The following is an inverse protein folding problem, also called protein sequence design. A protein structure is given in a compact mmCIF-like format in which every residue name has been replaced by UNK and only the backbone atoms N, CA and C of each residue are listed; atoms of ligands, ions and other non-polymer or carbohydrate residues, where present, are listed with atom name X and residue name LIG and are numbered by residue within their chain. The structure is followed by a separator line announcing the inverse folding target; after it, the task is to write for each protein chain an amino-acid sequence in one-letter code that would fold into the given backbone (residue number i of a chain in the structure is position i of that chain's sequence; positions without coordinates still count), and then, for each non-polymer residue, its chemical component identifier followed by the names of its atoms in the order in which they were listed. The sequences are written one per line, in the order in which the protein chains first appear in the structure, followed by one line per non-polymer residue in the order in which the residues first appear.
data_IF_404106228534
#
_entry.id   IF_404106228534
#
_cell.length_a   1.000
_cell.length_b   1.000
_cell.length_c   1.000
_cell.angle_alpha   90.00
_cell.angle_beta   90.00
_cell.angle_gamma   90.00
#
_symmetry.space_group_name_H-M   'P 1'
#
loop_
_entity.id
_entity.type
_entity.pdbx_description
1 polymer ?
#
# COMPACT_ATOMS: atom_id res chain seq x y z
N UNK A 1 -10.56 16.36 11.54
CA UNK A 1 -10.52 15.19 10.86
C UNK A 1 -9.76 15.51 9.29
N UNK A 2 -8.81 14.25 9.36
CA UNK A 2 -7.80 14.29 8.28
C UNK A 2 -8.90 14.11 6.73
N UNK A 3 -8.44 15.06 5.74
CA UNK A 3 -9.45 14.73 4.94
C UNK A 3 -8.09 14.62 3.96
N UNK A 4 -8.06 14.11 2.67
CA UNK A 4 -7.23 13.18 1.62
C UNK A 4 -8.07 12.95 0.18
N UNK A 5 -7.29 13.75 -0.62
CA UNK A 5 -8.19 13.56 -2.05
C UNK A 5 -7.06 12.04 -2.84
N UNK A 6 -8.13 11.38 -3.22
CA UNK A 6 -7.08 10.43 -4.49
C UNK A 6 -7.66 10.60 -5.75
N UNK A 7 -6.36 10.99 -6.25
CA UNK A 7 -6.53 11.04 -7.44
C UNK A 7 -5.74 9.35 -8.70
N UNK A 8 -7.19 8.84 -9.52
CA UNK A 8 -6.65 8.03 -10.51
C UNK A 8 -6.33 8.71 -11.90
N UNK A 9 -5.56 7.81 -13.12
CA UNK A 9 -5.96 8.63 -13.94
C UNK A 9 -6.48 7.60 -15.03
N UNK A 10 -6.88 6.14 -14.31
CA UNK A 10 -7.88 5.27 -14.83
C UNK A 10 -7.96 4.61 -13.63
N UNK A 11 -8.88 3.32 -13.83
CA UNK A 11 -10.21 2.65 -13.36
C UNK A 11 -9.77 1.37 -12.58
N UNK A 12 -8.53 1.13 -11.99
CA UNK A 12 -7.81 -0.06 -11.18
C UNK A 12 -7.16 0.04 -9.84
N UNK A 13 -6.84 -1.16 -9.50
CA UNK A 13 -6.28 -1.26 -7.59
C UNK A 13 -7.06 -0.55 -7.17
N UNK A 14 -7.83 0.40 -6.93
CA UNK A 14 -8.31 1.31 -6.12
C UNK A 14 -8.62 1.00 -4.90
N UNK A 15 -8.98 -0.25 -4.43
CA UNK A 15 -9.58 -0.80 -3.52
C UNK A 15 -7.94 -1.12 -2.36
N UNK A 16 -6.96 -1.32 -3.12
CA UNK A 16 -5.81 -1.65 -2.57
C UNK A 16 -5.23 -0.19 -2.33
N UNK A 17 -5.41 0.85 -2.96
CA UNK A 17 -4.48 2.40 -2.90
C UNK A 17 -5.68 2.82 -1.44
N UNK A 18 -6.91 2.58 -1.67
CA UNK A 18 -7.98 3.19 -0.62
C UNK A 18 -7.51 2.88 0.80
N UNK A 19 -7.60 1.49 0.61
CA UNK A 19 -7.27 0.89 2.22
C UNK A 19 -5.78 0.85 2.50
N UNK A 20 -4.58 0.95 1.48
CA UNK A 20 -3.16 1.59 2.26
C UNK A 20 -3.82 2.65 3.09
N UNK A 21 -4.05 3.61 2.31
CA UNK A 21 -3.91 4.84 3.05
C UNK A 21 -4.78 5.01 4.03
N UNK A 22 -5.95 4.18 4.33
CA UNK A 22 -6.82 4.11 5.44
C UNK A 22 -6.28 3.15 6.91
N UNK A 23 -5.17 2.26 6.69
CA UNK A 23 -4.21 1.93 7.55
C UNK A 23 -3.29 2.66 8.12
N UNK A 24 -2.77 3.97 6.76
CA UNK A 24 -1.57 4.71 7.31
C UNK A 24 -2.46 5.46 8.42
N UNK A 25 -3.33 6.40 7.76
CA UNK A 25 -4.17 7.04 8.74
C UNK A 25 -5.63 6.82 9.32
N UNK A 26 -5.64 5.94 10.44
CA UNK A 26 -7.07 5.50 10.52
C UNK A 26 -7.99 6.75 10.71
N UNK A 27 -9.31 7.28 10.65
CA UNK A 27 -10.57 7.38 10.27
C UNK A 27 -10.18 8.86 9.45
N UNK A 28 -9.39 9.05 8.74
CA UNK A 28 -9.34 9.74 7.80
C UNK A 28 -10.56 9.76 6.65
N UNK A 29 -10.72 10.78 6.03
CA UNK A 29 -11.63 11.01 5.07
C UNK A 29 -10.98 10.54 3.97
N UNK A 30 -11.75 9.91 2.89
CA UNK A 30 -11.18 9.62 1.63
C UNK A 30 -11.83 10.52 0.21
N UNK A 31 -11.68 11.16 -0.42
CA UNK A 31 -12.42 11.67 -1.44
C UNK A 31 -11.56 11.13 -3.28
N UNK A 32 -12.05 9.74 -3.72
CA UNK A 32 -11.50 9.29 -4.59
C UNK A 32 -12.29 9.77 -5.87
N UNK A 33 -11.45 9.65 -6.81
CA UNK A 33 -12.15 10.97 -7.74
C UNK A 33 -10.96 10.05 -8.87
N UNK A 34 -11.68 10.47 -10.05
CA UNK A 34 -10.53 10.43 -11.73
C UNK A 34 -10.48 11.61 -12.39
N UNK A 35 -8.99 11.91 -13.15
CA UNK A 35 -9.22 12.53 -13.96
C UNK A 35 -9.78 13.63 -14.82
N UNK A 36 -10.82 12.43 -15.21
CA UNK A 36 -11.34 13.00 -16.64
C UNK A 36 -12.68 13.46 -15.80
N UNK A 37 -13.27 12.84 -14.38
CA UNK A 37 -14.32 13.97 -14.31
C UNK A 37 -13.86 15.12 -13.73
N UNK A 38 -12.52 15.48 -12.87
CA UNK A 38 -12.23 16.54 -12.51
C UNK A 38 -12.41 16.65 -11.38
N UNK A 39 -11.43 17.94 -10.69
CA UNK A 39 -11.36 17.73 -9.21
C UNK A 39 -12.48 18.18 -8.59
N UNK A 40 -12.16 17.90 -7.09
CA UNK A 40 -13.29 17.51 -6.14
C UNK A 40 -13.02 18.94 -5.53
N UNK A 41 -14.18 19.44 -5.26
CA UNK A 41 -14.31 20.69 -4.30
C UNK A 41 -13.60 20.63 -3.10
N UNK A 42 -13.27 21.82 -2.38
CA UNK A 42 -12.50 22.00 -1.19
C UNK A 42 -11.28 21.62 -1.25
N UNK A 43 -10.79 21.88 0.32
CA UNK A 43 -9.36 21.65 0.82
C UNK A 43 -8.57 20.15 1.35
N UNK A 44 -8.06 19.63 0.89
CA UNK A 44 -7.68 18.66 1.47
C UNK A 44 -6.05 18.99 2.27
N UNK A 45 -5.42 18.42 2.98
CA UNK A 45 -4.77 17.99 4.02
C UNK A 45 -3.46 17.26 2.72
N UNK A 46 -3.70 15.92 2.29
CA UNK A 46 -2.74 15.79 1.67
C UNK A 46 -3.83 15.41 -0.03
N UNK A 47 -2.86 15.99 -1.12
CA UNK A 47 -3.33 15.64 -2.63
C UNK A 47 -2.53 13.92 -2.83
N UNK A 48 -2.98 12.78 -2.67
CA UNK A 48 -2.18 11.80 -3.36
C UNK A 48 -2.86 11.02 -4.36
N UNK A 49 -2.04 10.82 -5.46
CA UNK A 49 -1.86 10.52 -7.00
C UNK A 49 -1.48 9.49 -7.48
N UNK A 50 -2.16 8.57 -8.14
CA UNK A 50 -1.83 7.74 -8.58
C UNK A 50 -2.16 7.45 -10.50
N UNK A 51 -1.17 7.34 -10.98
CA UNK A 51 -0.83 7.81 -12.23
C UNK A 51 -0.02 6.20 -12.93
N UNK A 52 -0.92 6.03 -14.02
CA UNK A 52 -0.57 4.07 -14.32
C UNK A 52 -0.18 4.27 -15.84
N UNK A 53 0.96 4.89 -16.10
CA UNK A 53 1.52 4.87 -17.92
C UNK A 53 1.87 3.45 -18.27
N UNK A 54 2.12 3.43 -19.53
CA UNK A 54 1.74 2.28 -20.05
C UNK A 54 3.13 1.24 -18.97
N UNK A 55 4.03 1.25 -19.01
CA UNK A 55 4.99 0.09 -18.47
C UNK A 55 5.54 0.49 -17.37
N UNK A 56 4.45 1.61 -16.18
CA UNK A 56 5.26 1.89 -14.96
C UNK A 56 4.21 2.59 -14.39
N UNK A 57 3.95 2.88 -13.04
CA UNK A 57 3.43 3.35 -11.82
C UNK A 57 4.13 4.31 -10.94
N UNK A 58 2.92 5.64 -10.92
CA UNK A 58 3.86 6.33 -10.27
C UNK A 58 2.52 6.73 -9.05
N UNK A 59 3.30 7.25 -7.86
CA UNK A 59 2.54 7.39 -7.02
C UNK A 59 3.03 8.60 -6.33
N UNK A 60 2.48 9.70 -5.94
CA UNK A 60 2.42 10.77 -5.19
C UNK A 60 1.68 11.42 -4.30
N UNK A 61 2.74 12.22 -3.04
CA UNK A 61 1.97 12.71 -2.03
C UNK A 61 2.23 14.12 -1.97
N UNK A 62 1.21 15.25 -2.40
CA UNK A 62 1.60 16.50 -1.82
C UNK A 62 0.64 17.29 -0.72
N UNK A 63 1.35 18.19 0.14
CA UNK A 63 0.72 18.63 1.24
C UNK A 63 -0.63 19.63 0.71
N UNK A 64 -1.29 20.22 1.34
CA UNK A 64 -2.10 21.60 1.24
C UNK A 64 -1.85 22.67 0.59
N UNK A 65 -0.58 22.99 0.14
CA UNK A 65 -0.06 23.69 -0.96
C UNK A 65 0.32 23.65 -2.07
N UNK A 66 0.03 22.04 -2.11
CA UNK A 66 0.34 21.41 -3.47
C UNK A 66 2.37 21.30 -3.70
N UNK A 67 2.80 21.19 -2.87
CA UNK A 67 3.87 21.14 -2.26
C UNK A 67 4.17 19.52 -2.73
N UNK A 68 5.49 18.76 -2.98
CA UNK A 68 5.29 17.44 -3.34
C UNK A 68 6.37 16.96 -2.09
N UNK A 69 5.77 16.29 -1.45
CA UNK A 69 5.99 15.33 -0.10
C UNK A 69 7.57 14.30 -0.18
N UNK A 70 6.44 13.50 -1.10
CA UNK A 70 6.93 12.36 -1.78
C UNK A 70 6.44 11.89 -3.24
N UNK A 71 7.36 11.06 -3.98
CA UNK A 71 6.86 10.90 -4.83
C UNK A 71 7.71 9.13 -5.59
N UNK A 72 7.32 8.03 -6.15
CA UNK A 72 7.74 6.72 -6.83
C UNK A 72 7.31 6.67 -8.06
N UNK A 73 8.02 5.53 -8.99
CA UNK A 73 7.32 5.04 -10.25
C UNK A 73 8.52 3.93 -9.67
N UNK A 74 7.53 2.78 -10.39
CA UNK A 74 7.70 1.47 -10.61
C UNK A 74 8.14 0.76 -11.62
N UNK A 75 8.43 0.08 -12.79
CA UNK A 75 8.21 -0.70 -13.74
C UNK A 75 6.88 -1.96 -13.58
N UNK A 76 6.20 -1.90 -14.05
CA UNK A 76 5.51 -2.78 -14.58
C UNK A 76 4.84 -3.49 -16.04
N UNK A 77 4.93 -4.80 -15.77
CA UNK A 77 3.96 -5.47 -17.06
C UNK A 77 2.66 -5.49 -16.43
N UNK A 78 1.74 -5.48 -17.23
CA UNK A 78 0.19 -5.13 -16.92
C UNK A 78 0.05 -6.45 -16.96
N UNK A 79 0.40 -7.04 -18.40
CA UNK A 79 -0.52 -7.98 -19.24
C UNK A 79 0.49 -9.87 -18.68
N UNK A 80 1.37 -9.51 -18.08
CA UNK A 80 2.24 -10.55 -17.70
C UNK A 80 1.73 -11.25 -16.37
N UNK A 81 1.64 -10.52 -15.78
CA UNK A 81 0.51 -10.96 -13.90
C UNK A 81 0.10 -9.79 -13.17
N UNK A 82 -1.49 -9.67 -13.09
CA UNK A 82 -2.05 -8.45 -12.50
C UNK A 82 -1.09 -8.69 -10.81
N UNK A 83 -1.68 -10.28 -10.78
CA UNK A 83 -0.91 -10.44 -8.74
C UNK A 83 0.28 -9.39 -8.72
N UNK A 84 1.39 -9.80 -9.38
CA UNK A 84 2.32 -9.08 -9.07
C UNK A 84 2.95 -7.57 -9.35
N UNK A 85 1.98 -7.25 -10.33
CA UNK A 85 1.53 -5.77 -10.54
C UNK A 85 1.05 -5.06 -9.54
N UNK A 86 0.08 -5.93 -9.07
CA UNK A 86 -0.82 -5.35 -7.85
C UNK A 86 0.13 -5.10 -6.87
N UNK A 87 1.23 -6.28 -6.45
CA UNK A 87 2.46 -6.57 -4.66
C UNK A 87 3.15 -5.12 -5.17
N UNK A 88 3.47 -4.80 -6.37
CA UNK A 88 4.72 -3.50 -6.71
C UNK A 88 4.36 -2.58 -6.82
N UNK A 89 2.74 -2.40 -7.01
CA UNK A 89 2.24 -0.84 -6.23
C UNK A 89 1.57 -1.08 -4.89
N UNK A 90 1.04 -1.82 -4.40
CA UNK A 90 1.04 -1.67 -3.06
C UNK A 90 2.49 -1.52 -2.38
N UNK A 91 3.94 -1.88 -2.40
CA UNK A 91 5.07 -1.99 -1.86
C UNK A 91 5.24 -0.83 -2.26
N UNK A 92 5.03 -0.21 -3.52
CA UNK A 92 5.67 1.80 -3.73
C UNK A 92 4.67 2.25 -2.66
N UNK A 93 3.45 2.01 -2.78
CA UNK A 93 2.19 2.56 -1.82
C UNK A 93 2.61 2.71 -0.62
N UNK A 94 3.30 1.86 -0.07
CA UNK A 94 3.59 1.75 1.50
C UNK A 94 4.71 2.16 1.81
N UNK A 95 5.73 2.55 0.72
CA UNK A 95 6.98 3.23 1.32
C UNK A 95 6.54 4.46 0.90
N UNK A 96 5.54 4.84 0.35
CA UNK A 96 6.20 6.61 -0.30
C UNK A 96 5.09 6.98 1.07
N UNK A 97 4.16 6.09 1.82
CA UNK A 97 3.25 6.47 2.75
C UNK A 97 3.88 6.55 4.42
N UNK A 98 4.76 5.37 4.37
CA UNK A 98 5.44 5.22 5.57
C UNK A 98 6.74 6.35 5.79
N UNK A 99 6.93 6.89 4.49
CA UNK A 99 7.82 8.01 4.31
C UNK A 99 6.91 9.41 4.84
N UNK A 100 6.24 9.55 4.47
CA UNK A 100 5.32 10.87 4.90
C UNK A 100 5.31 10.94 6.21
N UNK A 101 4.16 10.02 6.46
CA UNK A 101 4.03 9.61 8.10
C UNK A 101 4.67 9.05 9.20
N UNK A 102 5.87 8.81 8.80
CA UNK A 102 7.02 8.30 9.59
C UNK A 102 6.68 6.91 10.86
N UNK A 103 5.31 6.62 9.94
CA UNK A 103 4.72 5.30 10.81
C UNK A 103 5.34 3.83 10.09
N UNK A 104 5.45 2.42 10.65
CA UNK A 104 5.34 1.21 9.52
C UNK A 104 4.06 0.50 10.31
N UNK A 105 3.66 -0.61 9.73
CA UNK A 105 2.43 -1.06 9.66
C UNK A 105 2.93 -1.86 10.44
N UNK A 106 2.24 -3.08 11.44
CA UNK A 106 3.03 -4.63 11.48
C UNK A 106 2.61 -5.06 10.85
N UNK A 107 1.44 -5.55 9.69
CA UNK A 107 1.28 -6.22 8.79
C UNK A 107 1.72 -6.00 7.56
N UNK A 108 2.57 -4.81 7.60
CA UNK A 108 3.36 -3.81 5.76
C UNK A 108 2.32 -3.44 4.88
N UNK A 109 2.54 -3.68 3.98
CA UNK A 109 1.02 -3.79 2.94
C UNK A 109 -0.39 -4.45 2.86
N UNK A 110 0.17 -5.52 3.71
CA UNK A 110 -1.48 -6.39 4.15
C UNK A 110 -2.42 -6.19 4.63
N UNK A 111 -3.66 -5.37 4.23
CA UNK A 111 -4.60 -4.70 4.36
C UNK A 111 -6.11 -5.84 4.44
N UNK A 112 -5.66 -7.11 3.59
CA UNK A 112 -7.27 -7.70 4.67
C UNK A 112 -7.35 -8.77 5.43
N UNK A 113 -8.66 -9.29 5.87
CA UNK A 113 -9.09 -9.19 7.21
C UNK A 113 -8.47 -10.45 7.45
N UNK A 114 -7.62 -11.56 6.71
CA UNK A 114 -6.63 -12.19 7.08
C UNK A 114 -5.79 -12.84 7.05
N UNK A 115 -4.56 -11.04 7.22
CA UNK A 115 -3.27 -11.26 7.28
C UNK A 115 -2.43 -12.27 7.73
N UNK A 116 -2.78 -13.17 8.52
CA UNK A 116 -2.02 -14.34 8.71
C UNK A 116 -2.33 -15.33 7.67
N UNK A 117 -2.94 -15.55 7.33
CA UNK A 117 -3.11 -16.31 6.39
C UNK A 117 -1.97 -17.10 5.18
N UNK A 118 -1.28 -16.10 5.17
CA UNK A 118 0.03 -16.33 3.90
C UNK A 118 0.75 -16.89 4.82
N UNK A 119 1.26 -16.36 6.10
CA UNK A 119 2.33 -17.07 6.63
C UNK A 119 1.91 -18.66 7.45
N UNK A 120 0.78 -18.88 7.97
CA UNK A 120 0.07 -20.30 7.69
C UNK A 120 0.16 -21.29 6.92
N UNK A 121 -0.20 -20.60 5.76
CA UNK A 121 -0.08 -21.46 4.45
C UNK A 121 1.21 -22.46 4.47
N UNK A 122 2.46 -21.58 4.93
CA UNK A 122 3.77 -21.73 4.79
C UNK A 122 4.16 -22.25 5.63
N UNK A 123 3.61 -22.12 6.51
CA UNK A 123 3.82 -23.15 8.03
C UNK A 123 3.44 -24.46 7.43
N UNK A 124 1.94 -24.55 6.95
CA UNK A 124 2.05 -25.60 6.48
C UNK A 124 2.33 -26.64 5.31
N UNK A 125 2.78 -25.87 4.61
CA UNK A 125 4.16 -26.33 3.63
C UNK A 125 5.16 -26.94 4.06
N UNK A 126 5.61 -26.65 5.53
CA UNK A 126 6.88 -26.57 5.99
C UNK A 126 7.86 -25.93 6.03
N UNK A 127 7.48 -24.59 5.61
CA UNK A 127 8.72 -23.31 6.09
C UNK A 127 9.01 -23.18 6.93
N UNK A 128 10.45 -23.11 7.22
CA UNK A 128 10.98 -22.50 8.36
C UNK A 128 10.54 -21.01 8.65
N UNK A 129 10.27 -20.78 9.83
CA UNK A 129 10.04 -19.91 10.61
C UNK A 129 10.96 -18.60 10.53
N UNK A 130 12.31 -18.56 9.82
CA UNK A 130 12.83 -17.66 9.76
C UNK A 130 12.65 -17.43 7.99
N UNK A 131 11.91 -18.33 6.98
CA UNK A 131 12.11 -18.31 5.89
C UNK A 131 10.87 -17.44 5.96
N UNK A 132 9.81 -18.21 6.52
CA UNK A 132 8.47 -17.36 6.37
C UNK A 132 8.62 -15.79 6.72
N UNK A 133 9.18 -15.55 7.72
CA UNK A 133 9.61 -13.67 8.45
C UNK A 133 10.47 -13.20 7.14
N UNK A 134 11.36 -13.37 6.97
CA UNK A 134 12.11 -13.14 5.51
C UNK A 134 11.16 -12.75 4.34
N UNK A 135 10.34 -13.95 3.96
CA UNK A 135 9.16 -13.47 2.34
C UNK A 135 8.21 -12.21 3.06
N UNK A 136 7.72 -13.01 4.09
CA UNK A 136 6.71 -11.52 4.48
C UNK A 136 7.52 -10.22 4.76
N UNK A 137 8.68 -9.89 4.98
CA UNK A 137 9.10 -8.72 5.33
C UNK A 137 9.54 -8.01 4.11
N UNK A 138 9.97 -8.99 2.95
CA UNK A 138 10.44 -8.61 1.55
C UNK A 138 9.77 -8.36 0.93
N UNK A 139 8.25 -9.37 1.21
CA UNK A 139 6.96 -9.04 -0.10
C UNK A 139 6.02 -8.10 0.57
N UNK A 140 5.79 -8.23 1.91
CA UNK A 140 4.34 -7.13 1.69
C UNK A 140 4.97 -6.25 2.99
N UNK A 141 6.68 -6.20 3.82
CA UNK A 141 6.99 -5.37 4.89
C UNK A 141 6.85 -5.46 5.77
N UNK A 142 6.00 -6.44 6.66
CA UNK A 142 5.83 -6.71 7.65
C UNK A 142 6.78 -6.69 8.65
N UNK A 143 6.47 -6.98 9.85
CA UNK A 143 7.40 -6.30 11.22
C UNK A 143 7.93 -7.95 11.08
N UNK A 144 8.99 -7.94 11.55
CA UNK A 144 9.48 -8.96 11.29
C UNK A 144 9.34 -10.26 12.80
N UNK A 145 9.47 -8.59 14.03
CA UNK A 145 9.37 -8.80 15.75
C UNK A 145 7.88 -9.76 15.46
N UNK A 146 6.99 -9.06 14.70
CA UNK A 146 5.86 -9.56 15.08
C UNK A 146 5.65 -10.71 14.35
N UNK A 147 5.80 -11.03 12.84
CA UNK A 147 5.72 -12.34 12.45
C UNK A 147 6.40 -12.92 13.11
N UNK A 148 7.33 -13.42 14.14
CA UNK A 148 8.05 -14.12 14.54
C UNK A 148 7.28 -14.73 15.63
N UNK A 149 6.53 -13.44 16.45
CA UNK A 149 5.97 -13.69 17.68
C UNK A 149 4.61 -14.56 17.69
N UNK A 150 4.07 -14.21 16.31
CA UNK A 150 3.06 -14.84 15.76
C UNK A 150 3.05 -16.43 15.98
N UNK A 151 4.32 -16.62 14.91
CA UNK A 151 4.69 -17.85 14.77
C UNK A 151 4.98 -18.86 15.90
N UNK A 152 5.77 -17.85 17.00
CA UNK A 152 6.22 -18.52 18.35
C UNK A 152 4.57 -19.00 18.43
N UNK A 153 3.58 -18.42 19.04
CA UNK A 153 2.26 -18.78 19.68
C UNK A 153 1.97 -19.75 19.36
N UNK A 154 2.36 -20.21 18.34
CA UNK A 154 1.46 -21.82 17.69
C UNK A 154 2.36 -23.13 17.66
N UNK A 155 3.60 -22.74 17.94
CA UNK A 155 4.15 -24.05 18.35
C UNK A 155 3.95 -24.18 20.29
#
# INVERSE_FOLDING_TARGET
MLNISLCFNRKDFEYDVYSLIKAFYPGCEITSWYEEDGAPDGEFAYYDKILYAADQICFSIENEKHEELSAACEAVEYEKDRHETKNVLKRMVYRTLSEVSGKELPWGDLTGIRPTKIPMKMLEEGKKNVEIAKYMRETYYTCLLYTSDAADDKA
#
